data_IF_951760600690
#
_entry.id   IF_951760600690
#
_cell.length_a   1.000
_cell.length_b   1.000
_cell.length_c   1.000
_cell.angle_alpha   90.00
_cell.angle_beta   90.00
_cell.angle_gamma   90.00
#
_symmetry.space_group_name_H-M   'P 1'
#
loop_
_entity.id
_entity.type
_entity.pdbx_description
1 polymer ?
#
# COMPACT_ATOMS: atom_id res chain seq x y z
N UNK A 1 -0.58 61.51 2.08
CA UNK A 1 -0.41 61.05 3.11
C UNK A 1 -0.77 59.83 3.15
N UNK A 2 -0.10 59.19 4.96
CA UNK A 2 0.75 58.07 5.04
C UNK A 2 0.40 56.92 4.64
N UNK A 3 1.27 56.08 4.25
CA UNK A 3 1.47 55.09 4.29
C UNK A 3 1.09 53.84 5.91
N UNK A 4 1.07 52.63 5.67
CA UNK A 4 1.38 51.61 6.67
C UNK A 4 1.41 50.18 5.89
N UNK A 5 2.70 49.60 5.56
CA UNK A 5 2.87 48.52 5.44
C UNK A 5 2.78 48.23 7.29
N UNK A 6 2.14 46.88 7.79
CA UNK A 6 2.66 46.03 8.75
C UNK A 6 3.38 44.98 8.69
N UNK A 7 5.11 45.10 8.33
CA UNK A 7 5.22 43.37 8.78
C UNK A 7 5.45 42.95 10.17
N UNK A 8 5.46 41.71 10.82
CA UNK A 8 6.15 41.39 11.81
C UNK A 8 6.49 39.86 11.83
N UNK A 9 8.01 39.52 11.89
CA UNK A 9 8.90 39.66 12.73
C UNK A 9 8.76 38.35 13.27
N UNK A 10 9.76 37.62 12.90
CA UNK A 10 10.54 36.24 13.56
C UNK A 10 11.23 36.44 14.79
N UNK A 11 11.19 35.69 16.19
CA UNK A 11 11.35 35.21 17.21
C UNK A 11 12.02 34.05 17.50
N UNK A 12 12.95 33.71 17.42
CA UNK A 12 14.41 32.79 17.98
C UNK A 12 14.41 33.43 19.44
N UNK A 13 13.96 32.12 20.33
CA UNK A 13 14.90 32.65 21.87
C UNK A 13 15.23 31.12 22.39
N UNK A 14 16.19 31.05 22.58
CA UNK A 14 17.46 29.77 23.28
C UNK A 14 17.36 29.31 24.78
N UNK A 15 17.08 27.99 25.14
CA UNK A 15 18.06 27.36 25.87
C UNK A 15 17.68 27.77 27.78
N UNK A 16 17.09 26.29 28.02
CA UNK A 16 17.42 27.17 29.88
C UNK A 16 17.35 25.03 30.26
N UNK A 17 18.83 24.74 30.37
CA UNK A 17 19.01 23.29 31.06
C UNK A 17 18.85 23.79 32.81
N UNK A 18 18.50 22.60 33.54
CA UNK A 18 18.71 22.39 35.11
C UNK A 18 18.77 21.22 35.05
N UNK A 19 19.59 20.75 36.14
CA UNK A 19 20.63 19.32 36.39
C UNK A 19 19.31 18.95 37.89
N UNK A 20 19.77 17.69 38.10
CA UNK A 20 19.39 17.11 40.02
C UNK A 20 18.33 17.20 40.95
N UNK A 21 18.39 16.37 41.46
CA UNK A 21 18.34 14.98 42.15
C UNK A 21 17.68 14.58 42.86
N UNK A 22 17.85 12.84 43.31
CA UNK A 22 17.48 12.19 44.76
C UNK A 22 16.34 11.89 44.35
N UNK A 23 15.63 10.64 44.66
CA UNK A 23 16.04 8.83 44.89
C UNK A 23 15.40 8.18 45.83
N UNK A 24 15.85 7.13 45.56
CA UNK A 24 14.58 5.79 46.58
C UNK A 24 14.77 4.44 46.16
N UNK A 25 15.72 3.46 46.45
CA UNK A 25 15.34 2.40 46.07
C UNK A 25 14.44 1.16 47.02
N UNK A 26 14.66 -0.22 46.90
CA UNK A 26 14.31 -1.17 47.13
C UNK A 26 12.62 -1.68 46.99
N UNK A 27 12.46 -3.11 47.00
CA UNK A 27 12.69 -4.14 46.37
C UNK A 27 11.78 -5.45 46.76
N UNK A 28 12.13 -6.23 45.62
CA UNK A 28 11.26 -7.29 45.92
C UNK A 28 11.06 -8.78 44.35
N UNK A 29 11.99 -9.59 44.47
CA UNK A 29 12.28 -9.95 43.43
C UNK A 29 12.25 -11.84 44.27
N UNK A 30 10.72 -12.49 43.96
CA UNK A 30 10.81 -14.10 43.68
C UNK A 30 10.35 -14.58 42.69
N UNK A 31 11.14 -15.54 41.71
CA UNK A 31 10.46 -16.26 40.69
C UNK A 31 9.54 -18.05 40.99
N UNK A 32 8.85 -18.08 40.14
CA UNK A 32 8.44 -19.05 39.95
C UNK A 32 7.67 -19.54 38.83
N UNK A 33 8.03 -20.49 38.00
CA UNK A 33 7.93 -21.01 36.66
C UNK A 33 5.98 -21.58 36.46
N UNK A 34 5.51 -21.27 35.22
CA UNK A 34 4.35 -21.59 34.85
C UNK A 34 4.33 -21.75 33.61
N UNK A 35 5.26 -21.82 32.65
CA UNK A 35 4.46 -22.53 31.14
C UNK A 35 3.25 -22.34 30.77
N UNK A 36 4.04 -22.01 29.08
CA UNK A 36 3.21 -22.05 28.53
C UNK A 36 1.79 -21.79 27.81
N UNK A 37 1.29 -20.60 27.34
CA UNK A 37 1.00 -20.44 25.94
C UNK A 37 1.02 -19.40 24.88
N UNK A 38 1.67 -19.60 24.39
CA UNK A 38 1.88 -18.93 22.75
C UNK A 38 0.83 -19.24 22.59
N UNK A 39 -0.48 -17.78 22.55
CA UNK A 39 -1.15 -17.64 21.73
C UNK A 39 -1.12 -17.27 20.25
N UNK A 40 -0.78 -18.25 19.23
CA UNK A 40 -0.67 -17.78 17.83
C UNK A 40 -1.94 -16.68 17.26
N UNK A 41 -2.35 -15.86 17.38
CA UNK A 41 -3.15 -14.74 17.11
C UNK A 41 -2.89 -14.80 15.13
N UNK A 42 -4.01 -15.60 14.67
CA UNK A 42 -4.13 -15.79 13.58
C UNK A 42 -4.63 -14.35 12.87
N UNK A 43 -3.24 -14.03 12.21
CA UNK A 43 -3.17 -12.46 11.06
C UNK A 43 -4.06 -13.20 10.51
N UNK A 44 -5.38 -12.42 9.56
CA UNK A 44 -6.33 -12.79 9.06
C UNK A 44 -5.25 -12.44 7.79
N UNK A 45 -4.71 -13.09 6.82
CA UNK A 45 -3.79 -13.14 5.96
C UNK A 45 -5.06 -12.42 4.55
N UNK A 46 -4.00 -10.98 4.52
CA UNK A 46 -4.22 -10.02 2.57
C UNK A 46 -4.80 -11.59 2.06
N UNK A 47 -5.75 -11.34 0.99
CA UNK A 47 -6.48 -12.38 0.27
C UNK A 47 -5.10 -12.09 -0.91
N UNK A 48 -3.82 -12.54 -0.99
CA UNK A 48 -2.85 -12.49 -1.70
C UNK A 48 -3.00 -13.87 -2.14
N UNK A 49 -2.49 -13.89 -3.48
CA UNK A 49 -1.82 -14.69 -4.34
C UNK A 49 -0.96 -15.97 -3.53
N UNK A 50 -1.28 -17.27 -3.77
CA UNK A 50 0.13 -17.82 -3.64
C UNK A 50 1.46 -17.61 -4.25
N UNK A 51 1.27 -16.62 -5.15
CA UNK A 51 2.50 -16.22 -5.89
C UNK A 51 3.13 -15.21 -5.01
N UNK A 52 2.20 -14.20 -4.26
CA UNK A 52 2.56 -12.92 -3.41
C UNK A 52 3.15 -13.51 -2.29
N UNK A 53 2.26 -14.51 -1.14
CA UNK A 53 3.20 -15.15 -0.48
C UNK A 53 4.45 -15.65 -0.55
N UNK A 54 4.73 -16.44 -1.63
CA UNK A 54 5.75 -16.92 -2.59
C UNK A 54 7.20 -15.65 -2.19
N UNK A 55 6.29 -14.84 -2.84
CA UNK A 55 7.43 -13.62 -2.92
C UNK A 55 8.19 -12.71 -1.80
N UNK A 56 7.28 -12.91 -0.88
CA UNK A 56 7.31 -12.71 0.42
C UNK A 56 8.29 -13.38 1.33
N UNK A 57 8.49 -14.47 1.29
CA UNK A 57 9.08 -15.84 1.43
C UNK A 57 9.96 -15.93 0.91
N UNK A 58 10.57 -15.16 -0.47
CA UNK A 58 11.43 -15.20 -1.44
C UNK A 58 12.58 -14.51 -0.84
N UNK A 59 11.89 -12.51 -0.92
CA UNK A 59 13.12 -11.90 -0.36
C UNK A 59 12.96 -12.25 1.32
N UNK A 60 12.56 -12.52 2.03
CA UNK A 60 12.66 -12.87 3.52
C UNK A 60 14.02 -13.42 3.51
N UNK A 61 13.90 -14.68 2.65
CA UNK A 61 15.10 -15.65 2.75
C UNK A 61 16.27 -14.87 1.95
N UNK A 62 16.08 -14.08 1.00
CA UNK A 62 16.98 -13.34 0.18
C UNK A 62 16.85 -11.85 0.66
N UNK A 63 17.41 -11.11 1.61
CA UNK A 63 16.80 -9.86 1.32
C UNK A 63 17.81 -9.04 0.68
N UNK A 64 19.06 -9.71 0.72
CA UNK A 64 20.35 -9.02 -0.63
C UNK A 64 20.38 -10.18 -1.19
N UNK A 65 21.05 -9.53 -2.80
CA UNK A 65 21.79 -10.53 -3.83
C UNK A 65 22.92 -10.80 -3.36
N UNK A 66 23.35 -11.80 -3.05
CA UNK A 66 24.45 -12.39 -3.26
C UNK A 66 25.43 -11.35 -2.13
N UNK A 67 25.00 -11.01 -0.88
CA UNK A 67 25.61 -10.24 0.17
C UNK A 67 25.37 -9.02 0.04
N UNK A 68 24.55 -7.96 -1.28
CA UNK A 68 24.76 -7.12 -2.28
C UNK A 68 23.30 -6.40 -2.12
N UNK A 69 23.09 -5.08 -2.56
CA UNK A 69 21.97 -5.03 -3.41
C UNK A 69 21.06 -5.42 -4.69
N UNK A 70 20.27 -5.75 -4.58
CA UNK A 70 19.30 -6.25 -5.68
C UNK A 70 19.12 -4.99 -6.53
N UNK A 71 19.67 -4.08 -6.94
CA UNK A 71 19.53 -2.47 -7.68
C UNK A 71 20.13 -2.85 -8.93
N UNK A 72 19.22 -2.67 -9.53
CA UNK A 72 19.86 -3.40 -11.30
C UNK A 72 20.11 -4.78 -11.84
N UNK A 73 19.16 -5.41 -10.59
CA UNK A 73 19.25 -7.13 -10.73
C UNK A 73 18.13 -7.53 -11.45
N UNK A 74 17.11 -6.69 -11.80
CA UNK A 74 15.44 -7.16 -12.21
C UNK A 74 15.53 -8.04 -12.79
N UNK A 75 16.24 -8.71 -13.59
CA UNK A 75 15.81 -9.99 -14.50
C UNK A 75 16.41 -11.01 -13.82
N UNK A 76 17.63 -10.50 -13.00
CA UNK A 76 18.04 -11.98 -12.33
C UNK A 76 16.86 -12.36 -11.01
N UNK A 77 16.21 -10.94 -10.15
CA UNK A 77 15.64 -11.57 -10.04
C UNK A 77 14.13 -12.42 -10.20
N UNK A 78 13.79 -11.80 -11.55
CA UNK A 78 12.56 -12.98 -11.95
C UNK A 78 12.94 -13.97 -12.14
N UNK A 79 14.46 -14.52 -12.56
CA UNK A 79 14.95 -15.84 -12.90
C UNK A 79 15.14 -16.77 -12.24
N UNK A 80 15.54 -16.02 -10.76
CA UNK A 80 15.98 -17.10 -9.23
C UNK A 80 14.20 -17.27 -8.85
N UNK A 81 13.17 -15.88 -8.82
CA UNK A 81 12.20 -16.11 -8.06
C UNK A 81 11.22 -17.15 -9.01
N UNK A 82 11.31 -16.89 -9.89
CA UNK A 82 9.93 -17.39 -10.91
C UNK A 82 10.90 -18.76 -11.50
N UNK A 83 11.71 -19.48 -10.61
CA UNK A 83 12.05 -20.44 -10.96
C UNK A 83 12.24 -21.04 -12.56
N UNK A 84 13.32 -20.00 -13.00
CA UNK A 84 12.68 -19.95 -14.48
C UNK A 84 14.17 -21.16 -15.68
N UNK A 85 13.37 -22.04 -16.47
CA UNK A 85 14.69 -22.22 -17.11
C UNK A 85 15.90 -21.74 -17.30
N UNK A 86 16.92 -22.45 -17.49
CA UNK A 86 18.31 -21.78 -17.87
C UNK A 86 18.21 -21.22 -19.32
N UNK A 87 17.29 -21.91 -20.26
CA UNK A 87 17.08 -21.68 -21.47
C UNK A 87 16.11 -20.15 -21.87
N UNK A 88 15.42 -19.39 -21.10
CA UNK A 88 14.83 -18.35 -20.29
C UNK A 88 15.95 -17.04 -20.02
N UNK A 89 16.64 -17.43 -20.14
CA UNK A 89 18.58 -16.45 -18.92
C UNK A 89 18.66 -15.14 -20.03
N UNK A 90 18.58 -13.79 -20.23
CA UNK A 90 18.93 -12.98 -20.85
C UNK A 90 19.95 -12.19 -20.13
N UNK A 91 21.15 -11.62 -20.66
CA UNK A 91 21.84 -10.41 -19.94
C UNK A 91 21.21 -9.52 -19.71
N UNK A 92 19.64 -8.55 -20.06
CA UNK A 92 19.46 -7.87 -19.58
C UNK A 92 17.64 -7.70 -19.64
N UNK A 93 16.64 -6.91 -18.99
CA UNK A 93 15.56 -6.83 -19.02
C UNK A 93 15.08 -6.75 -20.39
N UNK A 94 15.28 -5.69 -21.14
CA UNK A 94 14.78 -5.13 -22.57
C UNK A 94 15.49 -6.80 -23.03
N UNK A 95 16.16 -7.46 -23.90
CA UNK A 95 16.52 -8.61 -24.19
C UNK A 95 15.57 -9.60 -23.98
N UNK A 96 15.28 -10.04 -22.62
CA UNK A 96 14.24 -10.71 -22.46
C UNK A 96 12.71 -10.44 -22.58
N UNK A 97 12.43 -8.86 -22.77
CA UNK A 97 10.89 -8.11 -23.54
C UNK A 97 11.32 -8.90 -24.86
N UNK A 98 12.26 -8.46 -26.00
CA UNK A 98 12.02 -8.59 -27.18
C UNK A 98 11.72 -10.09 -27.57
N UNK A 99 12.59 -10.70 -26.47
CA UNK A 99 12.45 -12.58 -26.68
C UNK A 99 11.01 -13.28 -25.91
N UNK A 100 10.47 -12.13 -25.71
CA UNK A 100 9.23 -12.44 -24.94
C UNK A 100 7.61 -12.12 -25.66
N UNK A 101 7.14 -12.91 -25.55
CA UNK A 101 5.42 -12.55 -26.43
C UNK A 101 4.41 -11.86 -25.31
N UNK A 102 4.55 -10.56 -25.72
CA UNK A 102 3.91 -9.17 -25.35
C UNK A 102 2.10 -9.46 -25.29
N UNK A 103 1.25 -9.82 -24.58
CA UNK A 103 0.19 -9.81 -24.18
C UNK A 103 -0.80 -8.65 -24.60
N UNK A 104 -0.70 -7.64 -23.79
CA UNK A 104 -1.09 -6.10 -23.65
C UNK A 104 -0.26 -4.93 -22.86
N UNK A 105 -0.55 -4.28 -23.52
CA UNK A 105 -0.49 -2.79 -23.18
C UNK A 105 -1.23 -2.55 -21.91
N UNK A 106 -2.52 -2.69 -21.69
CA UNK A 106 -3.33 -2.32 -20.40
C UNK A 106 -2.58 -3.41 -19.35
N UNK A 107 -2.22 -2.29 -18.30
CA UNK A 107 -1.74 -3.30 -17.36
C UNK A 107 -2.51 -4.01 -15.94
N UNK A 108 -3.68 -2.85 -16.11
CA UNK A 108 -5.39 -3.66 -15.19
C UNK A 108 -6.25 -5.30 -15.67
N UNK A 109 -5.63 -5.72 -17.22
CA UNK A 109 -5.91 -6.66 -17.43
C UNK A 109 -4.61 -8.03 -17.18
N UNK A 110 -3.55 -7.42 -16.54
CA UNK A 110 -2.39 -8.51 -16.50
C UNK A 110 -2.79 -9.60 -15.41
N UNK A 111 -2.43 -10.87 -15.76
CA UNK A 111 -2.78 -12.53 -14.83
C UNK A 111 -1.67 -12.21 -13.86
N UNK A 112 -2.32 -12.80 -12.39
CA UNK A 112 -1.16 -13.62 -12.10
C UNK A 112 0.15 -14.05 -11.89
N UNK A 113 1.22 -13.30 -11.88
CA UNK A 113 2.72 -14.14 -12.12
C UNK A 113 2.77 -13.41 -13.66
N UNK A 114 2.13 -12.18 -14.08
CA UNK A 114 2.72 -11.76 -15.17
C UNK A 114 3.89 -11.01 -15.43
N UNK A 115 4.88 -11.21 -15.97
CA UNK A 115 6.05 -10.34 -15.96
C UNK A 115 5.51 -9.03 -16.62
N UNK A 116 5.86 -7.32 -16.56
CA UNK A 116 5.86 -6.49 -16.68
C UNK A 116 7.09 -5.51 -17.19
N UNK A 117 6.96 -4.65 -18.24
CA UNK A 117 8.39 -4.52 -18.91
C UNK A 117 8.72 -2.92 -19.18
N UNK A 118 9.51 -2.39 -18.56
CA UNK A 118 9.92 -1.09 -19.15
C UNK A 118 11.05 -0.59 -20.11
N UNK A 119 10.93 0.99 -20.93
CA UNK A 119 12.16 0.87 -21.57
C UNK A 119 13.02 1.95 -20.25
N UNK A 120 13.82 1.47 -20.17
CA UNK A 120 14.75 2.46 -19.17
C UNK A 120 15.81 2.26 -19.02
N UNK A 121 16.60 3.30 -19.80
CA UNK A 121 18.64 2.84 -19.60
C UNK A 121 18.63 1.85 -20.87
N UNK A 122 20.17 1.70 -20.49
CA UNK A 122 20.30 0.14 -22.44
C UNK A 122 19.82 -1.17 -21.52
N UNK A 123 19.47 -1.41 -20.53
CA UNK A 123 19.18 -2.38 -19.77
C UNK A 123 17.52 -2.63 -19.67
N UNK A 124 16.45 -1.99 -19.72
CA UNK A 124 15.17 -1.99 -19.06
C UNK A 124 15.23 -1.97 -17.97
N UNK A 125 13.91 -2.46 -18.01
CA UNK A 125 13.08 -3.04 -16.42
C UNK A 125 12.19 -4.01 -16.34
N UNK A 126 12.09 -5.08 -15.42
CA UNK A 126 10.91 -6.26 -15.12
C UNK A 126 10.56 -6.06 -14.06
N UNK A 127 9.28 -6.32 -13.82
CA UNK A 127 8.79 -6.87 -12.61
C UNK A 127 8.13 -8.06 -12.72
N UNK A 128 7.24 -8.92 -11.92
CA UNK A 128 6.37 -10.23 -12.00
C UNK A 128 5.20 -9.14 -10.81
N UNK A 129 3.81 -9.30 -11.28
CA UNK A 129 2.45 -9.12 -10.99
C UNK A 129 2.67 -10.37 -10.04
N UNK A 130 1.85 -10.09 -8.82
CA UNK A 130 1.79 -10.71 -7.69
C UNK A 130 0.34 -11.58 -7.45
N UNK A 131 -0.61 -10.06 -8.06
CA UNK A 131 -1.92 -10.58 -7.80
C UNK A 131 -2.82 -9.96 -9.14
N UNK A 132 -2.02 -9.70 -10.24
CA UNK A 132 -2.95 -9.64 -11.59
C UNK A 132 -3.36 -7.66 -10.92
N UNK A 133 -3.23 -7.50 -12.69
CA UNK A 133 -3.88 -6.29 -12.69
C UNK A 133 -2.92 -4.84 -12.63
N UNK A 134 -1.52 -5.22 -12.48
CA UNK A 134 -0.28 -4.43 -11.96
C UNK A 134 -0.32 -3.63 -10.86
N UNK A 135 -0.68 -4.06 -10.13
CA UNK A 135 -0.69 -3.49 -8.61
C UNK A 135 0.16 -3.58 -7.56
N UNK A 136 0.90 -4.81 -7.68
CA UNK A 136 1.45 -5.20 -6.70
C UNK A 136 2.73 -6.27 -7.63
N UNK A 137 3.52 -5.07 -8.21
CA UNK A 137 4.61 -5.89 -8.80
C UNK A 137 5.60 -6.41 -8.32
N UNK A 138 6.12 -7.67 -7.90
CA UNK A 138 7.34 -7.38 -7.31
C UNK A 138 8.77 -6.89 -8.04
N UNK A 139 9.72 -7.04 -7.59
CA UNK A 139 10.44 -6.11 -8.32
C UNK A 139 12.41 -5.58 -7.98
N UNK A 140 13.43 -5.92 -8.33
CA UNK A 140 14.35 -5.32 -7.71
C UNK A 140 14.72 -3.88 -8.49
N UNK A 141 14.75 -2.62 -7.22
CA UNK A 141 14.59 -1.76 -7.87
C UNK A 141 14.73 -0.60 -6.26
N UNK A 142 15.58 0.37 -6.48
CA UNK A 142 15.45 1.61 -5.80
C UNK A 142 14.11 2.44 -5.47
N UNK A 143 13.28 2.36 -6.28
CA UNK A 143 11.72 2.55 -6.53
C UNK A 143 10.48 1.74 -5.80
N UNK A 144 10.70 1.66 -4.96
CA UNK A 144 9.89 0.79 -4.56
C UNK A 144 8.42 1.75 -3.47
N UNK A 145 7.35 1.28 -3.67
CA UNK A 145 6.51 1.71 -2.90
C UNK A 145 6.25 0.84 -1.06
N UNK A 146 6.59 -0.45 -1.14
CA UNK A 146 7.14 -1.38 -0.03
C UNK A 146 8.39 -1.74 0.00
N UNK A 147 9.47 -2.18 0.96
CA UNK A 147 10.76 -2.61 1.00
C UNK A 147 10.51 -3.81 1.99
N UNK A 148 11.10 -4.67 1.18
CA UNK A 148 10.90 -5.97 1.78
C UNK A 148 12.64 -6.51 2.09
N UNK A 149 13.41 -5.17 1.95
CA UNK A 149 15.02 -6.24 1.88
C UNK A 149 15.85 -4.88 0.68
N UNK A 150 16.97 -4.84 0.45
CA UNK A 150 18.05 -4.22 0.19
C UNK A 150 17.69 -3.90 -1.73
N UNK A 151 16.91 -2.77 -1.89
CA UNK A 151 16.09 -2.80 -2.95
C UNK A 151 15.77 -3.66 -3.86
N UNK A 152 14.92 -4.46 -3.09
CA UNK A 152 13.55 -6.33 -3.29
C UNK A 152 12.36 -5.73 -2.68
N UNK A 153 11.61 -5.55 -3.26
CA UNK A 153 9.82 -5.47 -2.59
C UNK A 153 8.75 -5.31 -3.91
N UNK A 154 8.34 -4.60 -3.66
CA UNK A 154 6.99 -4.30 -4.62
C UNK A 154 6.74 -2.67 -5.17
N UNK A 155 6.34 -2.54 -5.84
CA UNK A 155 5.36 -1.42 -6.57
C UNK A 155 4.39 -1.55 -7.31
N UNK A 156 3.27 -0.72 -7.67
CA UNK A 156 2.57 -0.53 -8.78
C UNK A 156 3.06 -0.32 -9.90
N UNK A 157 2.78 -0.62 -11.20
CA UNK A 157 3.37 0.18 -12.51
C UNK A 157 2.98 1.52 -12.72
N UNK A 158 1.81 1.79 -12.08
CA UNK A 158 1.30 3.64 -12.15
C UNK A 158 2.81 3.77 -11.22
N UNK A 159 2.54 3.25 -10.12
CA UNK A 159 3.92 4.19 -9.09
C UNK A 159 5.47 3.75 -9.25
N UNK A 160 5.82 2.67 -9.86
CA UNK A 160 7.03 2.56 -10.72
C UNK A 160 7.55 3.71 -11.58
N UNK A 161 6.10 3.26 -12.81
CA UNK A 161 6.15 4.37 -13.97
C UNK A 161 6.46 6.20 -13.81
N UNK A 162 5.52 6.70 -12.61
CA UNK A 162 5.85 7.61 -12.01
C UNK A 162 7.15 8.16 -11.50
N UNK A 163 7.74 7.23 -10.63
CA UNK A 163 9.04 7.32 -9.94
C UNK A 163 10.24 7.34 -10.62
N UNK A 164 10.09 6.64 -11.69
CA UNK A 164 11.12 6.40 -12.47
C UNK A 164 11.36 7.22 -13.90
N UNK A 165 9.81 7.67 -14.18
CA UNK A 165 9.91 7.88 -15.14
C UNK A 165 10.24 7.08 -17.12
N UNK A 166 10.24 5.69 -16.12
CA UNK A 166 10.53 4.64 -17.26
C UNK A 166 8.88 4.17 -17.94
N UNK A 167 9.38 4.43 -19.61
CA UNK A 167 8.12 4.20 -20.03
C UNK A 167 7.75 2.67 -20.13
N UNK A 168 6.36 2.20 -19.90
CA UNK A 168 5.86 0.94 -19.40
C UNK A 168 5.45 0.50 -21.12
N UNK A 169 5.83 -0.62 -21.29
CA UNK A 169 5.97 -1.48 -22.75
C UNK A 169 5.24 -2.21 -22.87
N UNK A 170 4.55 -3.16 -21.76
CA UNK A 170 3.36 -4.11 -21.17
C UNK A 170 3.66 -5.00 -20.62
N UNK A 171 2.65 -5.90 -20.92
CA UNK A 171 3.14 -7.59 -20.27
C UNK A 171 3.18 -8.46 -20.77
N UNK A 172 3.65 -9.82 -20.34
CA UNK A 172 3.61 -10.90 -21.11
C UNK A 172 3.32 -12.10 -19.82
N UNK A 173 3.05 -13.13 -20.27
CA UNK A 173 3.11 -14.50 -19.34
C UNK A 173 4.26 -15.48 -19.20
N UNK A 174 4.60 -14.98 -20.53
CA UNK A 174 6.28 -15.04 -21.01
C UNK A 174 7.58 -14.54 -20.56
N UNK A 175 8.26 -14.95 -20.08
CA UNK A 175 9.71 -14.63 -20.04
C UNK A 175 10.58 -15.09 -20.83
N UNK A 176 10.79 -14.84 -21.86
CA UNK A 176 11.69 -15.50 -23.28
C UNK A 176 11.76 -17.07 -23.21
N UNK A 177 10.35 -17.64 -23.30
CA UNK A 177 9.95 -19.33 -22.79
C UNK A 177 9.69 -19.28 -21.37
N UNK A 178 10.31 -18.95 -20.69
CA UNK A 178 9.95 -19.32 -19.37
C UNK A 178 8.89 -18.58 -18.88
N UNK A 179 8.01 -19.08 -17.87
CA UNK A 179 6.96 -18.71 -17.02
C UNK A 179 6.65 -19.35 -15.15
N UNK A 180 6.47 -18.62 -14.83
CA UNK A 180 5.96 -18.22 -13.20
C UNK A 180 4.96 -19.69 -12.84
N UNK A 181 5.48 -20.40 -12.18
CA UNK A 181 4.47 -21.78 -11.56
C UNK A 181 3.51 -21.20 -10.94
N UNK A 182 2.00 -21.69 -10.87
CA UNK A 182 0.88 -20.54 -10.20
C UNK A 182 0.34 -20.09 -11.03
N UNK A 183 0.88 -19.03 -12.23
CA UNK A 183 0.31 -17.80 -12.87
C UNK A 183 -0.56 -18.50 -13.66
N UNK A 184 -1.28 -16.92 -14.36
CA UNK A 184 -2.44 -17.03 -15.25
C UNK A 184 -3.91 -16.91 -14.82
N UNK A 185 -3.86 -16.52 -13.63
CA UNK A 185 -5.54 -16.23 -13.04
C UNK A 185 -5.71 -14.56 -12.87
N UNK A 186 -7.01 -14.63 -13.40
CA UNK A 186 -7.12 -13.02 -13.49
C UNK A 186 -7.01 -12.35 -12.33
N UNK A 187 -6.90 -10.78 -12.35
CA UNK A 187 -6.64 -9.83 -11.21
C UNK A 187 -8.08 -10.18 -10.59
N UNK A 188 -7.39 -10.79 -9.17
CA UNK A 188 -8.58 -11.00 -8.07
C UNK A 188 -8.89 -12.47 -7.83
N UNK A 189 -8.54 -13.08 -9.01
CA UNK A 189 -8.42 -14.67 -9.24
C UNK A 189 -7.28 -15.70 -8.54
N UNK A 190 -7.78 -16.00 -6.91
CA UNK A 190 -6.62 -16.80 -5.97
C UNK A 190 -7.16 -17.68 -5.26
N UNK A 191 -8.64 -18.64 -5.65
CA UNK A 191 -9.33 -19.07 -4.75
C UNK A 191 -10.74 -19.00 -5.03
N UNK A 192 -11.66 -19.81 -5.04
CA UNK A 192 -13.25 -19.05 -5.37
C UNK A 192 -13.49 -18.50 -4.41
N UNK A 193 -14.77 -17.76 -5.03
CA UNK A 193 -15.34 -16.47 -4.37
C UNK A 193 -15.27 -15.31 -4.30
N UNK A 194 -16.45 -14.67 -5.45
CA UNK A 194 -16.58 -13.42 -5.73
C UNK A 194 -16.85 -12.66 -4.71
N UNK A 195 -15.56 -11.95 -4.11
CA UNK A 195 -15.53 -10.56 -3.66
C UNK A 195 -14.01 -10.45 -3.79
N UNK A 196 -13.76 -8.94 -3.24
CA UNK A 196 -12.80 -7.90 -3.22
C UNK A 196 -12.42 -8.48 -1.64
N UNK A 197 -11.29 -9.25 -1.29
CA UNK A 197 -11.42 -9.25 0.42
C UNK A 197 -11.43 -8.22 1.19
N UNK A 198 -12.04 -8.72 2.76
CA UNK A 198 -12.26 -7.03 3.77
C UNK A 198 -10.68 -7.12 4.08
N UNK A 199 -10.79 -5.46 4.08
CA UNK A 199 -9.54 -4.83 4.63
C UNK A 199 -9.53 -4.86 6.20
N UNK A 200 -8.66 -5.06 6.81
CA UNK A 200 -8.11 -5.21 8.39
C UNK A 200 -7.93 -3.42 8.60
N UNK A 201 -7.94 -2.23 7.90
CA UNK A 201 -8.23 -1.01 8.34
C UNK A 201 -9.67 -0.72 9.04
N UNK A 202 -10.40 -1.66 8.73
CA UNK A 202 -11.40 -1.34 9.93
C UNK A 202 -11.22 -1.43 11.32
N UNK A 203 -10.42 -2.30 11.81
CA UNK A 203 -9.98 -2.74 13.09
C UNK A 203 -8.66 -2.13 13.43
N UNK A 204 -7.70 -2.04 13.33
CA UNK A 204 -5.88 -1.52 12.79
C UNK A 204 -5.82 0.29 12.83
N UNK A 205 -6.94 0.31 11.44
CA UNK A 205 -6.69 1.90 11.71
C UNK A 205 -5.09 2.26 10.47
N UNK A 206 -4.91 0.83 10.13
CA UNK A 206 -3.42 1.28 9.04
C UNK A 206 -3.98 0.93 7.88
N UNK A 207 -3.92 1.95 6.58
CA UNK A 207 -4.03 2.39 5.46
C UNK A 207 -3.45 1.07 4.70
N UNK A 208 -3.91 -0.45 3.82
CA UNK A 208 -3.28 -1.26 2.89
C UNK A 208 -3.45 -1.32 1.47
N UNK A 209 -2.97 -2.13 0.50
CA UNK A 209 -3.20 -1.76 -0.97
C UNK A 209 -5.12 -2.26 -0.77
N UNK A 210 -5.32 -3.36 0.08
CA UNK A 210 -6.86 -3.97 -0.18
C UNK A 210 -7.82 -2.80 0.32
N UNK A 211 -7.31 -1.70 1.04
CA UNK A 211 -8.23 -0.74 1.83
C UNK A 211 -8.70 0.30 0.76
N UNK A 212 -7.65 0.46 0.18
CA UNK A 212 -7.36 1.64 -1.63
C UNK A 212 -8.04 0.80 -2.47
N UNK A 213 -8.01 -0.20 -2.71
CA UNK A 213 -8.89 -0.93 -4.11
C UNK A 213 -10.12 -0.95 -3.72
N UNK A 214 -10.64 -1.40 -2.24
CA UNK A 214 -11.92 -1.49 -1.83
C UNK A 214 -12.53 0.02 -2.17
N UNK A 215 -11.76 1.23 -1.77
CA UNK A 215 -12.03 2.28 -2.15
C UNK A 215 -12.23 2.94 -3.54
N UNK A 216 -11.27 2.35 -4.30
CA UNK A 216 -11.45 2.64 -5.98
C UNK A 216 -12.81 2.09 -6.27
N UNK A 217 -12.32 0.99 -5.96
CA UNK A 217 -13.56 -0.05 -6.37
C UNK A 217 -15.39 0.60 -5.89
N UNK A 218 -15.36 0.84 -5.07
CA UNK A 218 -16.49 1.49 -4.83
C UNK A 218 -16.89 3.42 -5.13
N UNK A 219 -15.64 4.01 -5.32
CA UNK A 219 -15.29 4.92 -6.32
C UNK A 219 -15.95 4.97 -7.68
N UNK A 220 -15.54 3.65 -8.11
CA UNK A 220 -16.09 3.52 -10.09
C UNK A 220 -17.40 3.37 -9.76
N UNK A 221 -17.84 3.05 -8.83
CA UNK A 221 -19.41 2.10 -8.70
C UNK A 221 -20.52 3.58 -8.78
N UNK A 222 -19.66 4.37 -7.26
CA UNK A 222 -20.77 4.71 -6.26
C UNK A 222 -20.48 6.65 -7.14
N UNK A 223 -19.08 6.78 -7.31
CA UNK A 223 -18.68 8.31 -7.34
C UNK A 223 -17.97 8.80 -8.51
N UNK A 224 -18.17 8.00 -9.33
CA UNK A 224 -17.23 8.22 -10.55
C UNK A 224 -15.65 8.49 -10.69
N UNK A 225 -15.35 7.80 -9.82
CA UNK A 225 -14.02 7.81 -9.58
C UNK A 225 -13.30 6.88 -10.83
N UNK A 226 -12.52 7.51 -11.99
CA UNK A 226 -12.20 7.11 -13.45
C UNK A 226 -10.74 6.62 -13.22
N UNK A 227 -9.75 6.71 -12.03
CA UNK A 227 -8.49 6.25 -11.97
C UNK A 227 -8.79 4.92 -11.77
N UNK A 228 -7.49 4.19 -11.78
CA UNK A 228 -7.00 2.76 -11.86
C UNK A 228 -7.13 2.30 -10.34
N UNK A 229 -7.91 0.77 -10.01
CA UNK A 229 -8.24 0.00 -9.32
C UNK A 229 -7.17 -0.69 -8.80
N UNK A 230 -5.86 0.03 -8.21
CA UNK A 230 -4.54 -0.30 -7.90
C UNK A 230 -3.87 -0.44 -6.72
N UNK A 231 -4.65 0.11 -5.49
CA UNK A 231 -4.43 -0.10 -4.29
C UNK A 231 -3.69 0.53 -3.80
N UNK A 232 -3.43 1.90 -4.81
CA UNK A 232 -2.23 2.84 -4.41
C UNK A 232 -2.96 4.15 -4.27
N UNK A 233 -2.94 5.33 -3.42
CA UNK A 233 -3.11 6.32 -3.10
C UNK A 233 -2.44 7.36 -3.75
N UNK A 234 -3.95 8.10 -4.60
CA UNK A 234 -3.10 9.61 -4.96
C UNK A 234 -4.69 10.58 -5.06
N UNK A 235 -4.49 11.87 -5.12
CA UNK A 235 -5.25 12.86 -4.52
C UNK A 235 -6.96 12.27 -4.98
N UNK A 236 -7.03 12.08 -6.11
CA UNK A 236 -8.48 10.96 -6.27
C UNK A 236 -8.84 10.29 -5.46
N UNK A 237 -8.25 9.28 -5.41
CA UNK A 237 -8.12 8.06 -4.41
C UNK A 237 -8.48 8.76 -2.85
N UNK A 238 -7.84 9.80 -2.65
CA UNK A 238 -8.19 10.17 -1.48
C UNK A 238 -9.04 11.32 -1.18
N UNK A 239 -10.05 11.91 -2.03
CA UNK A 239 -11.14 12.44 -2.34
C UNK A 239 -12.17 11.34 -2.40
N UNK A 240 -11.93 10.69 -2.72
CA UNK A 240 -13.12 9.32 -2.63
C UNK A 240 -13.38 8.66 -1.25
N UNK A 241 -11.79 8.75 -1.10
CA UNK A 241 -12.07 7.95 0.44
C UNK A 241 -12.49 9.14 1.47
N UNK A 242 -12.37 10.49 1.40
CA UNK A 242 -13.27 10.94 2.08
C UNK A 242 -15.17 11.62 1.95
N UNK A 243 -15.08 11.10 0.38
CA UNK A 243 -16.86 11.56 0.34
C UNK A 243 -17.29 10.03 0.65
N UNK A 244 -16.89 8.44 0.81
CA UNK A 244 -17.26 7.29 1.20
C UNK A 244 -17.51 7.37 2.44
N UNK A 245 -16.38 8.38 3.52
CA UNK A 245 -16.70 8.43 4.67
C UNK A 245 -17.54 8.78 5.04
N UNK A 246 -17.66 10.71 4.18
CA UNK A 246 -18.57 11.87 4.52
C UNK A 246 -20.33 10.61 4.31
N UNK A 247 -20.68 10.05 3.60
CA UNK A 247 -21.60 8.80 3.32
C UNK A 247 -21.62 8.24 4.37
N UNK A 248 -20.84 7.42 4.88
CA UNK A 248 -20.98 6.41 6.33
C UNK A 248 -21.45 8.04 7.60
N UNK A 249 -20.64 8.60 7.41
CA UNK A 249 -21.13 9.66 8.55
C UNK A 249 -22.09 10.13 8.02
N UNK A 250 -22.64 10.37 7.63
CA UNK A 250 -23.97 11.08 7.24
C UNK A 250 -25.64 10.23 7.58
N UNK A 251 -24.85 8.81 7.08
CA UNK A 251 -25.85 7.74 7.47
C UNK A 251 -26.04 7.74 8.70
N UNK A 252 -25.59 8.05 9.61
CA UNK A 252 -25.02 7.97 11.27
C UNK A 252 -25.99 8.68 12.28
N UNK A 253 -26.70 9.79 11.37
CA UNK A 253 -27.11 10.50 11.83
C UNK A 253 -26.80 11.62 12.77
N UNK A 254 -27.16 13.13 12.96
CA UNK A 254 -26.25 14.14 12.69
C UNK A 254 -26.00 15.14 12.35
N UNK A 255 -25.05 16.02 12.57
CA UNK A 255 -24.84 17.05 11.75
C UNK A 255 -24.03 16.50 10.04
N UNK A 256 -25.02 17.04 9.24
CA UNK A 256 -24.57 16.73 7.67
C UNK A 256 -23.41 17.37 7.56
N UNK A 257 -22.49 16.66 6.61
CA UNK A 257 -21.34 17.47 6.28
C UNK A 257 -21.56 17.14 4.88
N UNK A 258 -20.97 18.24 3.64
CA UNK A 258 -20.85 18.28 2.61
C UNK A 258 -19.66 17.45 1.75
N UNK A 259 -18.77 17.27 2.89
CA UNK A 259 -17.66 16.34 2.37
C UNK A 259 -18.20 15.30 1.55
N UNK A 260 -19.28 14.51 1.12
CA UNK A 260 -19.51 13.51 0.47
C UNK A 260 -19.96 13.97 -0.95
N UNK A 261 -20.31 15.49 -1.27
CA UNK A 261 -20.34 16.14 -2.65
C UNK A 261 -19.10 16.46 -2.92
N UNK A 262 -18.27 16.96 -2.60
CA UNK A 262 -16.90 17.68 -2.85
C UNK A 262 -15.93 16.95 -2.29
N UNK A 263 -15.86 15.87 -1.82
CA UNK A 263 -14.41 15.21 -1.10
C UNK A 263 -13.39 16.60 -0.13
N UNK A 264 -14.69 17.10 0.38
CA UNK A 264 -13.08 18.52 1.24
C UNK A 264 -13.81 18.27 2.50
N UNK A 265 -12.58 17.88 3.75
CA UNK A 265 -12.82 17.45 4.68
C UNK A 265 -12.92 18.81 5.71
N UNK A 266 -14.24 19.69 6.30
CA UNK A 266 -14.79 20.68 6.79
C UNK A 266 -14.53 20.31 8.26
N UNK A 267 -14.55 21.34 8.96
CA UNK A 267 -15.07 21.18 10.88
C UNK A 267 -16.05 20.28 10.75
N UNK A 268 -16.85 20.09 10.41
CA UNK A 268 -17.89 19.11 10.68
C UNK A 268 -17.72 17.49 10.43
N UNK A 269 -17.16 17.66 9.53
CA UNK A 269 -16.84 16.24 8.92
C UNK A 269 -15.78 16.19 9.96
N UNK A 270 -14.49 16.59 10.20
CA UNK A 270 -13.75 16.06 11.62
C UNK A 270 -14.60 15.98 12.58
N UNK A 271 -15.13 17.20 13.02
CA UNK A 271 -15.88 16.55 14.35
C UNK A 271 -17.04 15.19 14.37
N UNK A 272 -17.58 14.90 13.46
CA UNK A 272 -18.47 13.73 13.19
C UNK A 272 -17.55 12.16 13.04
N UNK A 273 -16.20 12.52 12.43
CA UNK A 273 -15.01 11.51 12.31
C UNK A 273 -14.39 11.44 13.85
N UNK A 274 -14.26 12.06 14.60
CA UNK A 274 -13.87 11.83 16.31
C UNK A 274 -15.05 11.68 17.24
N UNK A 275 -16.46 12.05 16.57
CA UNK A 275 -17.61 11.47 17.55
C UNK A 275 -18.03 10.51 17.07
N UNK A 276 -18.02 9.81 15.63
CA UNK A 276 -18.35 8.32 15.05
C UNK A 276 -17.26 7.56 15.74
N UNK A 277 -15.86 8.24 15.59
CA UNK A 277 -14.81 7.07 15.80
C UNK A 277 -14.63 6.69 17.33
N UNK A 278 -15.37 7.20 17.77
CA UNK A 278 -15.43 6.58 18.92
C UNK A 278 -16.00 5.27 19.28
N UNK A 279 -16.99 4.81 18.08
CA UNK A 279 -17.17 3.41 17.86
C UNK A 279 -16.47 2.63 17.49
N UNK A 280 -15.38 3.38 16.94
CA UNK A 280 -13.84 2.42 16.71
C UNK A 280 -12.97 3.01 17.45
N UNK A 281 -12.58 3.16 18.85
CA UNK A 281 -11.71 2.77 19.27
C UNK A 281 -10.70 4.40 19.66
N UNK A 282 -11.72 5.39 19.20
CA UNK A 282 -10.90 6.64 19.20
C UNK A 282 -10.96 7.40 20.81
N UNK A 283 -9.86 7.87 21.32
CA UNK A 283 -10.14 8.14 22.53
C UNK A 283 -9.54 9.61 22.30
N UNK A 284 -9.17 10.46 21.65
CA UNK A 284 -8.48 11.77 21.77
C UNK A 284 -10.48 12.95 21.67
N UNK A 285 -10.01 14.06 21.88
CA UNK A 285 -11.24 15.16 22.16
C UNK A 285 -11.88 15.05 21.01
N UNK A 286 -13.37 15.46 21.20
CA UNK A 286 -13.67 15.87 19.66
C UNK A 286 -13.99 17.61 19.93
N UNK A 287 -12.97 17.66 18.73
CA UNK A 287 -12.51 19.62 18.65
C UNK A 287 -12.60 19.74 17.25
N UNK A 288 -12.74 18.89 16.43
CA UNK A 288 -13.00 18.92 14.90
C UNK A 288 -11.82 19.60 13.97
N UNK A 289 -10.57 19.09 15.08
CA UNK A 289 -8.83 19.36 14.63
C UNK A 289 -8.58 18.07 14.53
N UNK A 290 -7.79 17.90 13.40
CA UNK A 290 -7.29 16.32 12.99
C UNK A 290 -6.47 16.18 13.23
N UNK A 291 -6.15 15.17 14.38
CA UNK A 291 -4.71 15.10 14.74
C UNK A 291 -4.62 13.31 14.63
N UNK A 292 -3.35 12.70 14.71
CA UNK A 292 -3.01 11.29 14.42
C UNK A 292 -4.34 10.15 14.84
N UNK A 293 -4.67 10.64 15.60
CA UNK A 293 -6.12 9.53 16.32
C UNK A 293 -6.93 9.94 15.13
N UNK A 294 -7.11 11.26 14.64
CA UNK A 294 -8.49 11.28 14.43
C UNK A 294 -8.37 10.89 12.96
N UNK A 295 -7.22 10.80 12.16
CA UNK A 295 -6.83 9.91 11.15
C UNK A 295 -7.01 8.42 11.25
N UNK A 296 -6.81 7.96 12.04
CA UNK A 296 -6.46 6.54 12.04
C UNK A 296 -7.90 6.13 12.71
N UNK A 297 -8.95 6.89 13.05
CA UNK A 297 -10.36 6.87 12.87
C UNK A 297 -11.21 6.86 11.90
N UNK A 298 -10.60 8.13 10.95
CA UNK A 298 -11.05 8.15 9.57
C UNK A 298 -10.64 6.62 8.71
N UNK A 299 -9.89 6.18 8.97
CA UNK A 299 -9.40 4.68 7.93
C UNK A 299 -10.02 3.51 8.34
N UNK A 300 -10.60 3.85 10.06
CA UNK A 300 -11.33 2.77 10.84
C UNK A 300 -12.58 2.61 9.92
N UNK A 301 -13.46 4.22 9.95
CA UNK A 301 -14.75 3.88 9.44
C UNK A 301 -14.78 4.04 8.11
N UNK A 302 -14.09 4.49 7.59
CA UNK A 302 -13.71 4.04 5.49
C UNK A 302 -13.49 2.55 5.59
N UNK A 303 -12.78 1.94 6.34
CA UNK A 303 -12.76 0.21 6.20
C UNK A 303 -13.91 -0.52 6.59
N UNK A 304 -14.46 0.40 7.44
CA UNK A 304 -16.16 -0.15 8.08
C UNK A 304 -16.87 -0.32 6.88
N UNK A 305 -16.81 1.00 5.76
CA UNK A 305 -17.57 1.35 5.34
C UNK A 305 -17.70 0.62 3.61
N UNK A 306 -16.52 0.22 3.64
CA UNK A 306 -15.87 -0.49 2.40
C UNK A 306 -16.24 -1.84 2.61
N UNK A 307 -16.08 -2.21 3.38
CA UNK A 307 -16.25 -3.82 3.99
C UNK A 307 -17.61 -4.45 3.57
N UNK A 308 -18.38 -2.87 4.06
CA UNK A 308 -20.15 -3.47 3.75
C UNK A 308 -20.77 -3.00 2.36
N UNK A 309 -19.66 -2.66 1.75
CA UNK A 309 -20.31 -1.79 -0.03
C UNK A 309 -20.11 -3.38 -0.50
N UNK A 310 -19.68 -4.37 -0.33
CA UNK A 310 -20.01 -5.71 -1.16
C UNK A 310 -20.93 -6.66 -0.69
#
# INVERSE_FOLDING_TARGET
>A
MHSNRMMWATALLSAGLVLASCGGDFEGVTPGQAETEVETGTVTAEANSPIYDRARAYAAAHPTRDGGSWAGWCGSLMWRFGQLPESSARPSAIEAYRASKIVSTNPATALTGAFHWWDIGADGHVGADLNGGGTAVFMASNHLSQSWGTAIGINSISGYTSRSGARYLGWSMDYAGGKIAGGGAPPGGGGGGSSLPKTDTEFDGVPGPIYYKRIQTVGQRDYGYTGPIDGVTGSNTEKIRVRITARELNKRGGPRTSAEDDGIPGSIYWTRVQTVGRSFGYTGPIDGIPGPNTYKAEHRICGYAVNRAF
#
